data_IF_604005453398
#
_entry.id   IF_604005453398
#
_cell.length_a   1.000
_cell.length_b   1.000
_cell.length_c   1.000
_cell.angle_alpha   90.00
_cell.angle_beta   90.00
_cell.angle_gamma   90.00
#
_symmetry.space_group_name_H-M   'P 1'
#
loop_
_entity.id
_entity.type
_entity.pdbx_description
1 polymer ?
#
# COMPACT_ATOMS: atom_id res chain seq x y z
N UNK A 1 24.91 7.75 -16.60
CA UNK A 1 24.26 6.72 -15.68
C UNK A 1 23.40 6.89 -14.32
N UNK A 2 22.30 6.80 -14.49
CA UNK A 2 21.17 7.55 -13.43
C UNK A 2 21.80 6.92 -12.34
N UNK A 3 22.51 7.40 -11.74
CA UNK A 3 22.26 6.53 -10.49
C UNK A 3 20.45 6.22 -9.63
N UNK A 4 20.98 4.51 -9.57
CA UNK A 4 19.39 3.82 -9.02
C UNK A 4 19.59 4.53 -7.64
N UNK A 5 18.95 5.50 -7.18
CA UNK A 5 18.36 5.64 -6.06
C UNK A 5 17.74 4.65 -5.11
N UNK A 6 18.79 4.12 -4.52
CA UNK A 6 18.12 2.75 -3.43
C UNK A 6 17.30 3.24 -2.59
N UNK A 7 16.25 3.21 -2.60
CA UNK A 7 14.83 3.52 -1.39
C UNK A 7 15.39 3.10 -0.39
N UNK A 8 15.58 3.97 0.46
CA UNK A 8 15.59 3.31 2.00
C UNK A 8 14.49 2.08 2.12
N UNK A 9 14.58 1.48 2.65
CA UNK A 9 13.83 0.03 3.09
C UNK A 9 13.13 1.06 3.97
N UNK A 10 11.62 0.94 3.71
CA UNK A 10 10.69 1.37 4.00
C UNK A 10 10.39 0.50 5.85
N UNK A 11 10.54 1.47 6.76
CA UNK A 11 10.46 0.64 8.28
C UNK A 11 9.28 -0.16 8.49
N UNK A 12 9.47 -1.16 8.75
CA UNK A 12 8.51 -2.95 8.84
C UNK A 12 7.11 -1.92 9.69
N UNK A 13 5.53 -2.05 9.01
CA UNK A 13 4.42 -1.83 9.89
C UNK A 13 4.14 -2.73 10.84
N UNK A 14 4.27 -2.42 11.92
CA UNK A 14 3.36 -2.81 13.29
C UNK A 14 2.27 -4.36 12.67
N UNK A 15 1.71 -5.47 13.27
CA UNK A 15 0.63 -5.99 12.86
C UNK A 15 -0.79 -5.14 12.76
N UNK A 16 -0.92 -4.57 13.80
CA UNK A 16 -2.27 -3.51 13.96
C UNK A 16 -1.96 -2.48 13.34
N UNK A 17 -0.99 -1.70 12.78
CA UNK A 17 -1.13 -0.40 11.42
C UNK A 17 -1.53 -1.59 10.55
N UNK A 18 -0.65 -2.43 9.78
CA UNK A 18 -1.50 -2.97 9.00
C UNK A 18 -3.08 -3.58 9.06
N UNK A 19 -3.78 -4.08 9.84
CA UNK A 19 -4.76 -4.70 9.74
C UNK A 19 -5.83 -3.16 9.99
N UNK A 20 -5.11 -2.22 10.62
CA UNK A 20 -6.22 -1.03 10.74
C UNK A 20 -6.15 0.04 9.20
N UNK A 21 -5.17 -0.03 8.71
CA UNK A 21 -5.37 0.05 7.35
C UNK A 21 -5.98 -0.14 6.36
N UNK A 22 -5.71 -1.75 6.16
CA UNK A 22 -6.77 -2.56 5.51
C UNK A 22 -8.01 -2.27 5.79
N UNK A 23 -8.73 -2.90 7.19
CA UNK A 23 -9.65 -2.14 7.09
C UNK A 23 -10.44 -1.06 6.83
N UNK A 24 -9.63 0.20 7.10
CA UNK A 24 -10.36 1.29 6.70
C UNK A 24 -10.40 1.25 4.94
N UNK A 25 -9.13 0.87 4.17
CA UNK A 25 -9.31 0.33 2.96
C UNK A 25 -10.74 0.04 2.47
N UNK A 26 -10.96 -1.52 2.71
CA UNK A 26 -11.70 -2.13 2.62
C UNK A 26 -13.36 -2.22 3.45
N UNK A 27 -13.40 -1.08 4.02
CA UNK A 27 -14.82 -0.68 4.50
C UNK A 27 -15.28 0.37 3.23
N UNK A 28 -13.94 1.38 3.00
CA UNK A 28 -14.24 1.95 1.78
C UNK A 28 -14.60 1.77 0.38
N UNK A 29 -13.57 0.52 0.35
CA UNK A 29 -13.90 -0.23 -1.16
C UNK A 29 -15.56 -1.06 -1.06
N UNK A 30 -16.12 -1.31 0.15
CA UNK A 30 -17.59 -2.11 0.44
C UNK A 30 -18.50 -0.57 0.80
N UNK A 31 -18.18 0.32 0.42
CA UNK A 31 -19.01 1.43 0.93
C UNK A 31 -19.89 1.11 2.35
N UNK A 32 -19.05 0.67 3.17
CA UNK A 32 -19.32 0.70 4.68
C UNK A 32 -18.51 2.20 5.20
N UNK A 33 -19.38 3.13 5.44
CA UNK A 33 -18.89 4.41 5.86
C UNK A 33 -18.90 4.23 7.61
N UNK A 34 -19.96 3.48 8.25
CA UNK A 34 -19.66 3.47 9.73
C UNK A 34 -18.95 2.92 9.88
N UNK A 35 -17.69 2.21 9.46
CA UNK A 35 -17.11 1.60 9.52
C UNK A 35 -15.71 2.11 9.18
N UNK A 36 -15.60 2.78 7.82
CA UNK A 36 -14.53 3.68 7.78
C UNK A 36 -14.33 4.79 8.34
N UNK A 37 -15.37 5.18 9.38
CA UNK A 37 -15.50 6.46 10.42
C UNK A 37 -14.43 5.88 11.71
N UNK A 38 -15.19 4.80 11.98
CA UNK A 38 -14.92 3.93 13.30
C UNK A 38 -13.37 3.86 13.42
N UNK A 39 -12.70 3.27 12.42
CA UNK A 39 -11.15 3.03 12.08
C UNK A 39 -10.79 4.56 11.97
N UNK A 40 -10.99 5.41 11.35
CA UNK A 40 -10.49 6.56 11.15
C UNK A 40 -10.54 7.41 12.70
N UNK A 41 -11.60 7.39 13.35
CA UNK A 41 -11.03 8.20 14.82
C UNK A 41 -10.43 7.26 16.22
N UNK A 42 -10.36 5.32 15.19
CA UNK A 42 -9.60 5.13 16.25
C UNK A 42 -8.13 5.29 16.05
N UNK A 43 -7.73 5.73 14.46
CA UNK A 43 -6.47 5.74 14.65
C UNK A 43 -5.71 6.99 14.34
N UNK A 44 -6.91 7.75 14.03
CA UNK A 44 -6.60 9.57 14.42
C UNK A 44 -6.03 9.98 13.38
N UNK A 45 -5.06 10.80 13.56
CA UNK A 45 -3.91 11.87 12.31
C UNK A 45 -2.80 10.39 11.44
N UNK A 46 -2.90 9.14 12.35
CA UNK A 46 -1.81 8.30 11.87
C UNK A 46 -2.25 7.74 10.76
N UNK A 47 -3.90 7.61 10.57
CA UNK A 47 -4.10 7.03 9.32
C UNK A 47 -3.57 6.91 7.99
N UNK A 48 -3.25 8.53 7.76
CA UNK A 48 -2.74 8.68 6.71
C UNK A 48 -1.83 8.25 6.52
N UNK A 49 -0.54 8.19 7.66
CA UNK A 49 0.78 7.71 7.73
C UNK A 49 0.54 6.31 6.98
N UNK A 50 -0.15 5.60 7.89
CA UNK A 50 -0.22 4.21 7.54
C UNK A 50 -0.83 3.74 6.23
N UNK A 51 -1.93 4.59 5.64
CA UNK A 51 -2.17 4.20 3.64
C UNK A 51 -0.95 4.73 3.09
N UNK A 52 -0.68 5.72 3.20
CA UNK A 52 0.99 6.20 3.00
C UNK A 52 1.87 5.12 2.54
N UNK A 53 2.02 4.10 3.70
CA UNK A 53 3.04 3.21 4.19
C UNK A 53 2.39 1.97 3.45
N UNK A 54 1.08 1.80 3.14
CA UNK A 54 0.35 0.41 2.43
C UNK A 54 0.34 0.74 1.00
N UNK A 55 0.27 1.86 0.71
CA UNK A 55 0.38 2.55 -0.96
C UNK A 55 1.84 2.33 -1.35
N UNK A 56 2.81 2.44 -0.92
CA UNK A 56 4.08 2.32 -0.92
C UNK A 56 4.30 0.66 -1.37
N UNK A 57 4.27 0.01 -0.14
CA UNK A 57 4.28 -1.39 -0.05
C UNK A 57 3.49 -2.19 -1.83
N UNK A 58 2.56 -1.41 -1.83
CA UNK A 58 1.68 -2.11 -3.06
C UNK A 58 2.51 -1.44 -4.11
N UNK A 59 2.36 0.04 -4.65
CA UNK A 59 2.62 0.33 -6.18
C UNK A 59 4.27 0.06 -6.43
N UNK A 60 4.96 0.27 -5.20
CA UNK A 60 6.49 0.18 -5.41
C UNK A 60 7.42 -1.44 -6.13
N UNK A 61 6.85 -2.39 -5.29
CA UNK A 61 7.10 -3.21 -5.67
C UNK A 61 6.35 -4.08 -6.63
N UNK A 62 4.75 -3.86 -7.27
CA UNK A 62 4.17 -3.98 -8.60
C UNK A 62 4.64 -3.14 -10.12
N UNK A 63 5.15 -2.18 -9.56
CA UNK A 63 5.78 -1.21 -11.08
C UNK A 63 7.08 -1.65 -10.73
N UNK A 64 7.79 -2.52 -10.24
CA UNK A 64 9.48 -2.50 -10.18
C UNK A 64 9.08 -4.07 -10.65
N UNK A 65 8.04 -4.65 -10.94
CA UNK A 65 8.33 -6.15 -11.76
C UNK A 65 8.50 -5.66 -12.89
N UNK A 66 9.71 -6.68 -13.17
CA UNK A 66 9.99 -6.99 -14.51
C UNK A 66 9.57 -7.83 -15.22
N UNK A 67 8.90 -7.87 -16.81
CA UNK A 67 8.29 -8.87 -17.38
C UNK A 67 9.40 -9.37 -18.55
N UNK A 68 10.36 -8.86 -18.70
CA UNK A 68 11.38 -9.48 -19.69
C UNK A 68 12.97 -9.93 -18.82
N UNK A 69 12.73 -11.08 -18.64
CA UNK A 69 13.32 -12.26 -18.45
C UNK A 69 14.35 -12.34 -17.13
N UNK A 70 14.30 -11.04 -15.93
CA UNK A 70 15.28 -10.60 -15.32
C UNK A 70 16.58 -9.56 -15.50
N UNK A 71 16.25 -9.01 -16.96
CA UNK A 71 16.96 -7.87 -17.13
C UNK A 71 16.70 -6.71 -17.48
N UNK A 72 16.72 -5.46 -16.42
CA UNK A 72 16.18 -4.51 -16.49
C UNK A 72 15.98 -3.60 -17.84
N UNK A 73 15.20 -3.23 -18.40
CA UNK A 73 14.60 -2.66 -19.91
C UNK A 73 14.18 -0.87 -19.58
N UNK A 74 14.24 -0.13 -20.26
CA UNK A 74 13.42 1.09 -20.35
C UNK A 74 12.36 0.83 -19.99
N UNK A 75 11.62 0.09 -20.39
CA UNK A 75 10.16 0.01 -19.73
C UNK A 75 10.03 -0.38 -18.33
N UNK A 76 10.78 -1.61 -17.59
CA UNK A 76 10.67 -1.76 -16.16
C UNK A 76 11.24 -0.42 -15.48
N UNK A 77 12.38 0.23 -16.02
CA UNK A 77 12.61 1.39 -15.59
C UNK A 77 11.49 2.84 -15.63
N UNK A 78 10.68 2.59 -16.45
CA UNK A 78 9.58 3.79 -16.81
C UNK A 78 8.35 3.35 -15.37
N UNK A 79 8.26 1.88 -15.57
CA UNK A 79 7.21 1.40 -14.59
C UNK A 79 7.76 1.92 -12.92
N UNK A 80 8.75 1.02 -13.12
CA UNK A 80 9.24 1.42 -11.54
C UNK A 80 9.88 3.20 -11.38
N UNK A 81 9.72 3.91 -12.29
CA UNK A 81 9.30 5.22 -11.88
C UNK A 81 8.05 5.62 -12.15
N UNK A 82 6.75 5.26 -12.52
CA UNK A 82 5.20 5.35 -12.37
C UNK A 82 5.18 4.87 -11.02
N UNK A 83 5.43 4.17 -10.22
CA UNK A 83 5.45 3.74 -9.07
C UNK A 83 5.65 4.90 -7.62
N UNK A 84 6.96 5.24 -8.07
CA UNK A 84 7.72 6.43 -6.97
C UNK A 84 6.74 7.64 -7.48
N UNK A 85 6.62 7.89 -8.55
CA UNK A 85 5.55 9.01 -8.73
C UNK A 85 4.48 9.20 -8.12
N UNK A 86 3.58 8.17 -8.63
CA UNK A 86 2.21 7.83 -7.59
C UNK A 86 1.95 8.13 -6.15
N UNK A 87 3.42 7.07 -5.73
CA UNK A 87 3.59 7.50 -3.91
C UNK A 87 3.90 8.96 -3.80
N UNK A 88 4.73 10.01 -4.74
CA UNK A 88 4.94 11.31 -4.96
C UNK A 88 3.42 12.01 -4.58
N UNK A 89 3.09 12.03 -5.38
CA UNK A 89 1.97 12.37 -5.90
C UNK A 89 0.71 12.45 -4.34
N UNK A 90 0.68 11.40 -4.04
CA UNK A 90 -0.02 11.03 -2.46
C UNK A 90 0.32 11.83 -1.28
N UNK A 91 1.77 11.91 -1.46
CA UNK A 91 2.78 12.06 -0.34
C UNK A 91 2.50 13.82 -0.26
N UNK A 92 2.64 14.14 -1.12
CA UNK A 92 2.89 15.93 -1.12
C UNK A 92 1.95 17.14 -2.25
N UNK A 93 0.59 16.32 -2.35
CA UNK A 93 -0.73 17.06 -2.70
C UNK A 93 -1.45 17.91 -1.89
N UNK A 94 -0.77 18.96 -0.90
CA UNK A 94 -1.26 19.81 -0.13
C UNK A 94 -2.35 20.52 -0.41
N UNK A 95 -3.64 20.07 -0.05
CA UNK A 95 -4.96 20.63 -0.91
C UNK A 95 -5.44 19.87 -2.32
N UNK A 96 -5.03 18.90 -2.77
CA UNK A 96 -5.54 18.30 -3.38
C UNK A 96 -6.21 17.16 -3.08
N UNK A 97 -7.40 16.63 -3.75
CA UNK A 97 -8.38 16.05 -3.39
C UNK A 97 -7.69 14.28 -2.76
N UNK A 98 -6.79 14.32 -3.34
CA UNK A 98 -6.09 12.68 -3.50
C UNK A 98 -4.86 12.74 -1.83
N UNK A 99 -4.33 13.50 -1.24
CA UNK A 99 -3.90 13.40 -0.15
C UNK A 99 -4.60 13.28 1.08
N UNK A 100 -5.76 13.42 1.42
CA UNK A 100 -6.54 13.07 2.73
C UNK A 100 -6.78 11.15 2.78
N UNK A 101 -7.34 10.99 3.36
CA UNK A 101 -7.15 9.21 3.82
C UNK A 101 -8.33 8.94 2.91
N UNK A 102 -9.33 9.69 2.50
CA UNK A 102 -9.89 8.70 1.60
C UNK A 102 -9.68 8.46 0.48
N UNK A 103 -9.01 9.86 -0.07
CA UNK A 103 -8.60 9.62 -1.48
C UNK A 103 -6.75 8.88 -1.42
N UNK A 104 -6.46 8.62 -0.91
CA UNK A 104 -5.04 7.44 -0.56
C UNK A 104 -5.52 6.69 -0.73
N UNK A 105 -6.76 5.83 -0.14
CA UNK A 105 -7.20 4.50 0.42
C UNK A 105 -8.30 4.20 -1.17
N UNK A 106 -8.94 5.11 -1.94
CA UNK A 106 -9.43 5.34 -3.16
C UNK A 106 -8.85 4.82 -3.84
N UNK A 107 -7.33 5.77 -4.25
CA UNK A 107 -6.35 5.51 -4.79
C UNK A 107 -5.55 3.75 -5.05
N UNK A 108 -5.41 3.39 -3.98
CA UNK A 108 -4.81 1.90 -3.91
C UNK A 108 -5.96 1.05 -3.83
N UNK A 109 -7.26 1.55 -4.06
CA UNK A 109 -8.66 0.28 -4.38
C UNK A 109 -8.27 0.81 -5.64
N UNK A 110 -8.49 1.70 -6.51
CA UNK A 110 -8.43 2.26 -7.72
C UNK A 110 -7.03 1.40 -8.78
N UNK A 111 -6.19 0.87 -7.86
CA UNK A 111 -5.04 1.07 -8.57
C UNK A 111 -5.49 -1.16 -8.13
N UNK A 112 -5.63 -1.48 -7.65
CA UNK A 112 -6.39 -2.67 -7.05
C UNK A 112 -6.75 -2.89 -8.47
N UNK A 113 -8.15 -2.52 -8.56
CA UNK A 113 -9.01 -2.72 -9.58
C UNK A 113 -8.46 -2.39 -10.97
N UNK A 114 -7.60 -2.05 -11.16
CA UNK A 114 -7.06 -1.57 -12.66
C UNK A 114 -5.68 -2.20 -13.17
N UNK A 115 -4.97 -2.76 -12.30
CA UNK A 115 -3.57 -3.25 -11.95
C UNK A 115 -3.26 -4.56 -11.78
N UNK A 116 -4.40 -4.66 -10.80
CA UNK A 116 -3.89 -6.19 -9.99
C UNK A 116 -5.23 -7.34 -10.08
N UNK A 117 -6.31 -6.94 -10.54
CA UNK A 117 -7.07 -7.76 -11.00
C UNK A 117 -7.65 -8.22 -12.56
N UNK A 118 -6.39 -9.28 -12.94
CA UNK A 118 -7.03 -9.90 -14.54
C UNK A 118 -8.39 -9.87 -14.10
N UNK A 119 -8.83 -9.68 -15.52
CA UNK A 119 -10.34 -10.01 -16.28
C UNK A 119 -11.59 -10.75 -15.25
N UNK A 120 -12.13 -9.32 -14.94
CA UNK A 120 -13.07 -9.51 -13.81
C UNK A 120 -12.49 -10.04 -12.56
N UNK A 121 -11.21 -10.70 -11.70
CA UNK A 121 -11.06 -10.64 -10.64
C UNK A 121 -11.70 -9.47 -9.24
N UNK A 122 -12.56 -9.93 -8.41
CA UNK A 122 -12.99 -9.54 -6.77
C UNK A 122 -11.70 -8.41 -6.38
N UNK A 123 -11.91 -6.95 -6.16
CA UNK A 123 -11.03 -6.77 -5.58
C UNK A 123 -10.86 -6.63 -4.07
N UNK A 124 -11.95 -6.98 -3.77
CA UNK A 124 -12.38 -7.20 -1.92
C UNK A 124 -11.33 -8.52 -1.95
N UNK A 125 -11.38 -9.33 -2.56
CA UNK A 125 -10.19 -10.56 -2.44
C UNK A 125 -8.89 -10.38 -2.77
N UNK A 126 -8.69 -9.54 -3.45
CA UNK A 126 -7.07 -9.09 -4.07
C UNK A 126 -6.26 -8.30 -2.63
N UNK A 127 -7.70 -7.01 -2.01
CA UNK A 127 -7.51 -6.90 -0.92
C UNK A 127 -7.03 -7.68 0.48
N UNK A 128 -7.61 -8.88 0.50
CA UNK A 128 -7.70 -9.65 1.77
C UNK A 128 -6.34 -10.15 1.66
N UNK A 129 -5.92 -10.12 0.12
CA UNK A 129 -4.53 -11.18 0.37
C UNK A 129 -3.38 -10.33 -0.03
N UNK A 130 -3.61 -8.73 -0.27
CA UNK A 130 -2.30 -8.32 0.44
C UNK A 130 -2.22 -7.55 1.45
N UNK A 131 -3.69 -7.58 2.33
CA UNK A 131 -3.81 -7.54 4.08
C UNK A 131 -2.85 -8.71 4.34
N UNK A 132 -3.09 -9.99 4.06
CA UNK A 132 -2.45 -11.36 4.71
C UNK A 132 -0.82 -11.28 4.68
N UNK A 133 -0.58 -11.01 2.81
CA UNK A 133 0.87 -10.86 2.58
C UNK A 133 1.45 -9.46 3.81
N UNK A 134 0.95 -8.44 3.76
CA UNK A 134 1.37 -7.26 4.87
C UNK A 134 1.44 -7.90 5.89
N UNK A 135 0.37 -8.67 7.05
CA UNK A 135 0.28 -9.33 8.21
C UNK A 135 1.51 -10.38 8.39
N UNK A 136 1.88 -11.26 7.24
CA UNK A 136 2.85 -11.73 7.24
C UNK A 136 4.41 -11.04 7.21
N UNK A 137 4.56 -10.01 6.74
CA UNK A 137 5.42 -9.46 6.51
C UNK A 137 5.97 -8.40 8.37
N UNK A 138 4.88 -8.04 8.98
CA UNK A 138 4.78 -7.35 10.04
C UNK A 138 5.21 -8.30 10.87
N UNK A 139 4.49 -9.83 10.83
CA UNK A 139 5.34 -10.68 12.36
C UNK A 139 6.51 -11.32 11.64
N UNK A 140 6.55 -11.27 10.48
CA UNK A 140 8.45 -11.41 10.53
C UNK A 140 9.12 -10.65 10.80
N UNK A 141 8.88 -9.48 10.64
CA UNK A 141 10.00 -8.38 11.32
C UNK A 141 9.74 -7.76 12.61
N UNK A 142 8.58 -8.32 13.22
CA UNK A 142 8.53 -8.25 14.87
C UNK A 142 8.20 -9.67 15.51
N UNK A 143 9.39 -10.34 15.08
CA UNK A 143 9.13 -11.50 16.04
C UNK A 143 9.06 -11.49 17.26
N UNK A 144 8.29 -11.88 18.13
CA UNK A 144 7.83 -11.76 19.87
C UNK A 144 9.03 -12.33 20.13
N UNK A 145 9.40 -11.21 21.37
CA UNK A 145 10.16 -11.73 22.01
C UNK A 145 10.03 -13.11 22.55
N UNK A 146 10.68 -14.57 21.94
CA UNK A 146 10.69 -15.55 22.45
C UNK A 146 11.09 -15.76 23.93
N UNK A 147 10.42 -15.47 24.76
CA UNK A 147 10.76 -15.93 26.56
C UNK A 147 10.93 -17.23 26.32
N UNK A 148 12.55 -17.59 26.31
CA UNK A 148 12.91 -19.07 26.38
C UNK A 148 12.97 -18.98 28.24
N UNK A 149 11.88 -20.21 27.89
CA UNK A 149 11.69 -20.12 29.56
C UNK A 149 12.87 -20.88 30.07
#
# INVERSE_FOLDING_TARGET
MPENTVTTPLAPMEPEDVADAFNYIRALQAGDIDTACAVANDTGPELRRLLLDVAARIFIPVTAVDDCDGEPCAHSFLAAALGRLLLEVLSHADGACLAFSPGIAQTIIRFTENILTEDHGDVADVLCQLEAAGLKQAMEAHPAHRTTA
#
